data_IF_509404690714
#
_entry.id   IF_509404690714
#
_cell.length_a   1.000
_cell.length_b   1.000
_cell.length_c   1.000
_cell.angle_alpha   90.00
_cell.angle_beta   90.00
_cell.angle_gamma   90.00
#
_symmetry.space_group_name_H-M   'P 1'
#
loop_
_entity.id
_entity.type
_entity.pdbx_description
1 polymer ?
#
# COMPACT_ATOMS: atom_id res chain seq x y z
N UNK A 1 -15.78 4.17 2.60
CA UNK A 1 -15.19 4.15 0.58
C UNK A 1 -13.73 4.04 1.13
N UNK A 2 -13.42 3.04 0.48
CA UNK A 2 -11.92 2.42 0.21
C UNK A 2 -11.17 3.73 -1.37
N UNK A 3 -10.35 3.67 -0.34
CA UNK A 3 -9.05 4.57 -1.05
C UNK A 3 -7.68 3.91 -1.32
N UNK A 4 -6.74 4.63 -1.96
CA UNK A 4 -5.67 3.82 -2.53
C UNK A 4 -4.19 4.57 -2.29
N UNK A 5 -3.34 4.24 -1.72
CA UNK A 5 -2.30 4.69 -1.10
C UNK A 5 -1.05 3.95 -1.69
N UNK A 6 0.01 4.52 -1.76
CA UNK A 6 1.83 3.99 -1.89
C UNK A 6 2.40 4.15 -0.36
N UNK A 7 2.50 2.97 -0.22
CA UNK A 7 3.26 3.07 1.57
C UNK A 7 4.52 2.25 0.78
N UNK A 8 5.51 3.22 1.58
CA UNK A 8 7.06 2.61 1.74
C UNK A 8 7.42 1.98 2.59
N UNK A 9 7.78 1.10 3.41
CA UNK A 9 8.36 1.08 4.37
C UNK A 9 9.63 0.09 4.58
N UNK A 10 10.64 0.64 5.04
CA UNK A 10 12.16 0.24 5.44
C UNK A 10 11.85 -0.57 6.81
N UNK A 11 12.04 -1.80 7.38
CA UNK A 11 11.53 -2.45 8.64
C UNK A 11 12.80 -1.86 9.49
N UNK A 12 13.15 -2.12 10.72
CA UNK A 12 13.80 -2.11 11.54
C UNK A 12 14.02 -3.60 11.75
N UNK A 13 15.33 -3.54 11.91
CA UNK A 13 16.11 -5.12 12.29
C UNK A 13 14.99 -6.28 12.65
N UNK A 14 15.26 -7.10 12.54
CA UNK A 14 14.68 -8.79 12.46
C UNK A 14 13.44 -8.86 11.81
N UNK A 15 12.91 -7.46 11.68
CA UNK A 15 11.51 -7.82 11.12
C UNK A 15 11.51 -8.24 9.79
N UNK A 16 10.64 -8.77 9.21
CA UNK A 16 10.66 -9.55 8.07
C UNK A 16 9.45 -9.32 7.30
N UNK A 17 9.98 -9.70 5.87
CA UNK A 17 8.74 -8.94 4.70
C UNK A 17 7.31 -9.87 4.89
N UNK A 18 7.46 -11.05 5.52
CA UNK A 18 6.24 -11.96 5.86
C UNK A 18 5.71 -11.27 6.85
N UNK A 19 6.40 -10.66 7.61
CA UNK A 19 5.30 -9.82 9.01
C UNK A 19 5.00 -8.23 8.65
N UNK A 20 5.25 -7.59 7.35
CA UNK A 20 4.61 -6.83 7.18
C UNK A 20 3.63 -7.10 5.98
N UNK A 21 4.16 -7.86 4.95
CA UNK A 21 2.59 -8.35 4.21
C UNK A 21 1.73 -8.96 4.96
N UNK A 22 1.76 -9.97 6.22
CA UNK A 22 0.73 -10.42 6.57
C UNK A 22 -0.12 -8.97 7.34
N UNK A 23 0.43 -7.36 7.76
CA UNK A 23 -0.16 -6.84 8.11
C UNK A 23 -0.98 -6.14 7.34
N UNK A 24 -0.49 -5.92 6.19
CA UNK A 24 -1.07 -5.48 4.85
C UNK A 24 -2.15 -6.38 4.18
N UNK A 25 -2.46 -7.46 4.66
CA UNK A 25 -3.36 -8.39 4.39
C UNK A 25 -4.88 -7.86 5.36
N UNK A 26 -4.72 -7.02 6.17
CA UNK A 26 -5.58 -6.30 6.73
C UNK A 26 -6.07 -5.51 6.04
N UNK A 27 -6.02 -4.88 5.20
CA UNK A 27 -6.52 -4.02 3.94
C UNK A 27 -7.39 -5.05 2.95
N UNK A 28 -8.09 -4.19 1.97
CA UNK A 28 -8.97 -4.86 1.10
C UNK A 28 -8.17 -5.72 -0.25
N UNK A 29 -6.98 -5.02 -0.61
CA UNK A 29 -6.20 -5.83 -1.51
C UNK A 29 -4.62 -4.91 -1.28
N UNK A 30 -3.33 -5.33 -1.70
CA UNK A 30 -2.69 -4.67 -2.37
C UNK A 30 -1.61 -5.12 -2.98
N UNK A 31 -0.50 -4.77 -3.70
CA UNK A 31 0.42 -4.82 -4.83
C UNK A 31 1.65 -4.28 -4.45
N UNK A 32 2.70 -5.68 -4.21
CA UNK A 32 3.89 -4.96 -4.15
C UNK A 32 4.76 -5.21 -5.02
N UNK A 33 5.34 -3.55 -5.60
CA UNK A 33 5.77 -3.35 -7.00
C UNK A 33 7.45 -3.40 -6.80
N UNK A 34 8.33 -2.82 -5.71
CA UNK A 34 9.46 -3.09 -5.01
C UNK A 34 9.82 -3.59 -3.99
N UNK A 35 10.75 -3.50 -3.90
CA UNK A 35 11.49 -3.52 -2.28
C UNK A 35 11.34 -2.94 -1.12
N UNK A 36 10.05 -3.17 -0.50
CA UNK A 36 9.61 -1.66 0.75
C UNK A 36 8.24 -1.10 0.10
N UNK A 37 8.26 -0.96 -1.37
CA UNK A 37 6.87 -0.42 -1.61
C UNK A 37 5.72 -1.22 -2.54
N UNK A 38 4.65 -0.99 -1.53
CA UNK A 38 3.20 -1.35 -1.69
C UNK A 38 2.32 -0.15 -2.36
N UNK A 39 1.44 -0.55 -3.36
CA UNK A 39 0.14 -0.18 -3.52
C UNK A 39 -0.83 -0.59 -2.36
N UNK A 40 -2.07 0.15 -1.73
CA UNK A 40 -2.63 -0.33 -0.75
C UNK A 40 -3.99 0.08 -0.76
N UNK A 41 -4.90 -0.96 -1.50
CA UNK A 41 -6.35 -0.53 -1.12
C UNK A 41 -6.94 -0.99 -0.07
N UNK A 42 -7.54 0.15 0.49
CA UNK A 42 -8.23 0.11 2.04
C UNK A 42 -9.23 0.86 2.36
N UNK A 43 -9.82 0.72 3.12
CA UNK A 43 -11.48 1.58 4.18
C UNK A 43 -10.36 1.94 4.94
N UNK A 44 -9.50 1.77 5.60
CA UNK A 44 -8.64 2.31 7.02
C UNK A 44 -7.93 3.77 5.89
N UNK A 45 -7.86 4.81 6.58
CA UNK A 45 -7.21 5.51 6.36
C UNK A 45 -5.61 5.56 6.59
N UNK A 46 -4.77 6.85 6.67
CA UNK A 46 -3.02 6.69 6.58
C UNK A 46 -3.00 6.83 7.99
N UNK A 47 -3.78 7.44 8.83
CA UNK A 47 -2.98 7.04 10.32
C UNK A 47 -3.36 6.30 10.92
N UNK A 48 -4.26 5.32 10.91
CA UNK A 48 -4.49 3.95 10.82
C UNK A 48 -3.25 3.01 10.47
N UNK A 49 -2.95 3.13 9.73
CA UNK A 49 -1.91 2.42 9.06
C UNK A 49 -0.31 3.10 9.30
N UNK A 50 -0.45 4.14 9.34
CA UNK A 50 0.78 4.65 10.47
C UNK A 50 0.89 3.76 11.69
N UNK A 51 -0.32 3.71 12.66
CA UNK A 51 -0.17 2.85 13.67
C UNK A 51 -0.22 1.18 13.61
N UNK A 52 -0.70 0.58 12.46
CA UNK A 52 -0.68 -0.41 12.61
C UNK A 52 0.89 -0.96 11.99
N UNK A 53 1.74 0.09 11.39
CA UNK A 53 3.07 -0.22 10.84
C UNK A 53 4.01 0.24 12.01
N UNK A 54 3.69 0.66 13.03
CA UNK A 54 4.37 1.31 13.64
C UNK A 54 5.40 0.33 14.42
N UNK A 55 4.97 -0.79 14.77
CA UNK A 55 5.67 -1.67 15.61
C UNK A 55 6.68 -2.35 14.68
N UNK A 56 6.62 -2.35 13.63
CA UNK A 56 7.91 -2.40 12.40
C UNK A 56 8.95 -2.26 12.21
N UNK A 57 8.84 -0.58 12.83
CA UNK A 57 9.44 0.50 12.73
C UNK A 57 10.35 1.63 13.45
N UNK A 58 9.61 1.19 14.61
CA UNK A 58 9.91 1.76 15.70
C UNK A 58 11.15 1.47 16.47
N UNK A 59 12.09 2.58 16.37
CA UNK A 59 13.61 2.13 16.79
C UNK A 59 14.67 2.09 16.37
N UNK A 60 14.07 1.84 14.28
CA UNK A 60 15.19 1.96 13.33
C UNK A 60 15.12 1.51 12.35
N UNK A 61 13.46 1.88 12.12
CA UNK A 61 13.41 1.97 10.77
C UNK A 61 12.46 2.96 9.70
N UNK A 62 11.70 2.85 8.83
CA UNK A 62 11.24 4.49 8.28
C UNK A 62 9.23 3.73 7.66
N UNK A 63 8.77 4.41 7.79
CA UNK A 63 7.61 4.90 7.20
C UNK A 63 7.27 6.17 6.57
N UNK A 64 6.52 5.77 5.12
CA UNK A 64 6.05 6.52 4.21
C UNK A 64 4.38 6.09 4.13
N UNK A 65 3.41 6.89 4.07
CA UNK A 65 1.93 6.64 3.19
C UNK A 65 1.89 7.85 2.94
N UNK A 66 1.12 8.16 1.48
CA UNK A 66 0.69 8.69 0.73
C UNK A 66 -0.44 8.74 -0.35
N UNK A 67 -1.47 9.51 0.12
CA UNK A 67 -2.85 8.71 -0.69
C UNK A 67 -2.22 8.97 -2.25
N UNK A 68 -2.44 7.75 -3.30
CA UNK A 68 -2.60 8.13 -4.36
C UNK A 68 -3.75 8.50 -5.35
N UNK A 69 -3.96 9.48 -6.14
CA UNK A 69 -4.87 9.18 -7.16
C UNK A 69 -5.23 8.15 -8.54
N UNK A 70 -5.81 6.96 -8.14
CA UNK A 70 -6.37 6.32 -9.06
C UNK A 70 -6.48 7.26 -10.87
N UNK A 71 -6.65 8.31 -10.87
CA UNK A 71 -6.62 9.08 -12.10
C UNK A 71 -6.00 9.20 -12.53
N UNK A 72 -4.53 10.14 -11.78
CA UNK A 72 -3.57 10.66 -12.24
C UNK A 72 -2.14 10.36 -12.18
N UNK A 73 -1.77 9.17 -12.95
CA UNK A 73 -0.70 7.70 -13.08
C UNK A 73 -0.20 8.02 -13.99
N UNK A 74 0.88 8.15 -14.02
CA UNK A 74 1.77 7.66 -15.37
C UNK A 74 2.83 6.58 -15.42
N UNK A 75 3.78 4.97 -16.20
CA UNK A 75 5.04 5.56 -16.07
C UNK A 75 5.43 3.92 -16.68
N UNK A 76 6.59 3.41 -16.37
CA UNK A 76 7.26 1.92 -16.70
C UNK A 76 7.23 1.21 -15.73
N UNK A 77 6.04 0.45 -15.46
CA UNK A 77 5.86 -0.82 -14.20
C UNK A 77 5.58 -2.14 -14.60
N UNK A 78 5.69 -3.36 -14.10
CA UNK A 78 5.22 -4.40 -14.11
C UNK A 78 4.02 -4.33 -14.91
N UNK A 79 4.05 -5.04 -16.23
CA UNK A 79 2.52 -5.69 -16.95
C UNK A 79 1.43 -5.54 -15.86
N UNK A 80 1.70 -6.36 -14.90
CA UNK A 80 0.47 -7.06 -13.66
C UNK A 80 0.31 -5.46 -12.92
N UNK A 81 0.78 -4.85 -12.61
CA UNK A 81 -0.04 -3.46 -12.13
C UNK A 81 -1.27 -2.75 -12.70
N UNK A 82 -0.99 -2.27 -13.96
CA UNK A 82 -1.81 -1.72 -14.58
C UNK A 82 -3.57 -2.07 -15.00
N UNK A 83 -3.79 -3.86 -14.83
CA UNK A 83 -4.46 -4.23 -14.64
C UNK A 83 -5.29 -4.18 -13.52
N UNK A 84 -4.11 -4.72 -11.96
CA UNK A 84 -4.82 -4.41 -10.64
C UNK A 84 -4.97 -3.21 -10.57
N UNK A 85 -4.03 -2.25 -11.10
CA UNK A 85 -5.00 -0.45 -10.55
C UNK A 85 -6.08 0.05 -11.13
N UNK A 86 -6.61 -0.58 -12.69
CA UNK A 86 -7.72 -0.41 -13.24
C UNK A 86 -8.98 -1.04 -12.21
N UNK A 87 -8.73 -2.23 -11.75
CA UNK A 87 -9.47 -2.27 -10.86
C UNK A 87 -10.18 -1.94 -9.75
N UNK A 88 -9.10 -1.39 -9.10
CA UNK A 88 -9.21 -0.92 -8.19
C UNK A 88 -9.75 0.49 -8.17
N UNK A 89 -9.50 1.47 -9.36
CA UNK A 89 -10.31 2.72 -9.84
C UNK A 89 -11.92 2.26 -9.68
N UNK A 90 -11.90 0.96 -11.02
CA UNK A 90 -13.63 1.04 -10.87
C UNK A 90 -14.07 0.51 -9.79
N UNK A 91 -13.65 0.07 -8.49
CA UNK A 91 -14.18 -0.64 -7.54
C UNK A 91 -14.35 1.39 -6.51
N UNK A 92 -13.54 2.29 -6.80
CA UNK A 92 -13.82 3.38 -5.84
C UNK A 92 -14.66 4.02 -6.66
N UNK A 93 -14.65 4.06 -7.94
CA UNK A 93 -15.33 5.18 -8.62
C UNK A 93 -17.22 4.94 -9.13
N UNK A 94 -17.22 3.01 -8.94
CA UNK A 94 -18.15 1.97 -9.47
C UNK A 94 -18.32 2.32 -10.59
N UNK A 95 -18.70 1.28 -11.78
CA UNK A 95 -19.27 1.25 -13.09
C UNK A 95 -20.14 2.41 -13.49
N UNK A 96 -19.82 3.34 -14.14
CA UNK A 96 -20.56 4.59 -14.94
C UNK A 96 -21.28 3.77 -15.58
#
# INVERSE_FOLDING_TARGET
>A
MAELYNIFIRPKAGVTRGQIEKKLDLAVDWFRYAEGCYLVYSTNGPAMWKLRLKPFVEGGGHVLILNVDPDEYNGWMPKDLWPWLKDKKQKIYGDE
#
